data_IF_047606975639
#
_entry.id   IF_047606975639
#
_cell.length_a   1.000
_cell.length_b   1.000
_cell.length_c   1.000
_cell.angle_alpha   90.00
_cell.angle_beta   90.00
_cell.angle_gamma   90.00
#
_symmetry.space_group_name_H-M   'P 1'
#
loop_
_entity.id
_entity.type
_entity.pdbx_description
1 polymer ?
#
# COMPACT_ATOMS: atom_id res chain seq x y z
N UNK A 1 -49.48 36.02 10.48
CA UNK A 1 -48.45 35.66 10.94
C UNK A 1 -47.20 36.13 10.45
N UNK A 2 -46.93 36.90 12.16
CA UNK A 2 -45.12 37.17 12.23
C UNK A 2 -44.17 35.72 12.23
N UNK A 3 -43.43 35.37 11.71
CA UNK A 3 -42.45 34.17 12.13
C UNK A 3 -41.28 35.25 11.82
N UNK A 4 -41.17 35.22 13.44
CA UNK A 4 -39.82 35.45 14.02
C UNK A 4 -38.44 35.22 13.35
N UNK A 5 -37.85 36.29 13.12
CA UNK A 5 -36.60 36.09 12.64
C UNK A 5 -35.05 35.58 13.49
N UNK A 6 -35.58 35.91 14.91
CA UNK A 6 -35.19 35.36 16.01
C UNK A 6 -34.58 33.88 15.93
N UNK A 7 -35.42 33.09 15.60
CA UNK A 7 -35.14 31.25 15.54
C UNK A 7 -34.05 30.58 14.53
N UNK A 8 -34.11 31.64 13.57
CA UNK A 8 -32.98 31.25 12.67
C UNK A 8 -31.47 31.44 12.54
N UNK A 9 -31.51 32.38 13.20
CA UNK A 9 -29.86 32.79 14.17
C UNK A 9 -29.80 31.15 15.47
N UNK A 10 -30.39 30.98 15.60
CA UNK A 10 -30.09 29.54 16.56
C UNK A 10 -29.49 27.99 16.03
N UNK A 11 -30.23 28.26 14.57
CA UNK A 11 -29.95 27.11 14.26
C UNK A 11 -28.37 27.23 13.32
N UNK A 12 -28.07 28.48 12.94
CA UNK A 12 -27.16 28.35 12.49
C UNK A 12 -25.61 28.15 12.96
N UNK A 13 -25.67 28.25 14.46
CA UNK A 13 -24.50 28.86 15.30
C UNK A 13 -24.26 27.03 15.79
N UNK A 14 -25.23 26.23 15.95
CA UNK A 14 -24.98 24.61 15.71
C UNK A 14 -24.40 23.73 15.25
N UNK A 15 -24.24 24.59 13.36
CA UNK A 15 -23.66 23.24 12.47
C UNK A 15 -22.06 23.84 12.45
N UNK A 16 -21.78 24.63 13.84
CA UNK A 16 -19.86 25.49 13.07
C UNK A 16 -19.13 24.69 13.81
N UNK A 17 -19.76 23.62 14.74
CA UNK A 17 -18.86 23.05 16.41
C UNK A 17 -18.11 21.42 15.85
N UNK A 18 -18.32 20.92 14.84
CA UNK A 18 -17.83 19.74 14.13
C UNK A 18 -16.69 19.51 13.47
N UNK A 19 -16.22 20.82 13.11
CA UNK A 19 -15.25 20.61 12.24
C UNK A 19 -13.87 20.17 13.37
N UNK A 20 -13.61 19.28 14.31
CA UNK A 20 -12.43 18.46 14.15
C UNK A 20 -11.59 18.51 14.12
N UNK A 21 -10.20 19.10 14.05
CA UNK A 21 -8.81 18.94 12.84
C UNK A 21 -8.58 17.54 12.91
N UNK A 22 -8.05 17.35 11.20
CA UNK A 22 -7.53 16.54 10.84
C UNK A 22 -6.63 15.85 11.87
N UNK A 23 -6.64 15.13 12.56
CA UNK A 23 -5.24 14.53 13.50
C UNK A 23 -4.55 14.51 12.15
N UNK A 24 -3.16 14.76 12.32
CA UNK A 24 -2.08 14.09 12.16
C UNK A 24 -1.73 12.52 12.77
N UNK A 25 -1.48 11.63 11.49
CA UNK A 25 -1.63 10.54 11.96
C UNK A 25 -0.03 9.79 11.76
N UNK A 26 0.37 9.75 12.59
CA UNK A 26 1.88 9.32 12.82
C UNK A 26 1.65 7.43 12.53
N UNK A 27 2.67 7.43 11.39
CA UNK A 27 3.10 6.26 11.11
C UNK A 27 4.27 5.60 11.12
N UNK A 28 4.20 4.21 11.84
CA UNK A 28 5.47 3.71 11.70
C UNK A 28 5.73 2.52 9.97
N UNK A 29 6.80 1.95 10.21
CA UNK A 29 6.61 0.88 9.35
C UNK A 29 5.72 -0.54 9.93
N UNK A 30 4.94 -1.34 9.68
CA UNK A 30 4.48 -2.11 10.56
C UNK A 30 5.29 -3.37 10.77
N UNK A 31 5.12 -4.48 11.54
CA UNK A 31 5.91 -5.55 11.98
C UNK A 31 5.15 -6.24 11.25
N UNK A 32 6.00 -7.18 10.25
CA UNK A 32 5.49 -8.45 9.62
C UNK A 32 5.28 -9.84 9.82
N UNK A 33 5.95 -10.03 11.38
CA UNK A 33 5.59 -10.78 12.63
C UNK A 33 4.23 -11.61 12.39
N UNK A 34 2.49 -10.28 12.37
CA UNK A 34 1.66 -10.53 12.23
C UNK A 34 0.95 -9.96 10.96
N UNK A 35 1.57 -9.98 10.02
CA UNK A 35 1.13 -9.92 8.42
C UNK A 35 0.41 -10.82 8.10
N UNK A 36 -0.89 -10.83 7.13
CA UNK A 36 -1.78 -11.80 6.63
C UNK A 36 -1.42 -11.65 5.39
N UNK A 37 -1.44 -12.85 4.51
CA UNK A 37 -1.67 -13.24 3.11
C UNK A 37 -2.80 -13.19 2.98
N UNK A 38 -3.92 -12.46 2.29
CA UNK A 38 -5.21 -11.72 2.23
C UNK A 38 -5.18 -12.93 1.01
N UNK A 39 -4.60 -13.15 -0.14
CA UNK A 39 -4.63 -13.88 -1.17
C UNK A 39 -3.72 -15.00 -1.28
N UNK A 40 -4.68 -16.15 -1.84
CA UNK A 40 -3.97 -17.17 -2.17
C UNK A 40 -2.50 -16.95 -3.48
N UNK A 41 -1.48 -17.89 -3.56
CA UNK A 41 -0.34 -17.39 -4.08
C UNK A 41 -1.00 -18.33 -5.95
N UNK A 42 -0.51 -17.69 -6.61
CA UNK A 42 -0.87 -18.23 -8.00
C UNK A 42 -0.33 -19.92 -7.92
N UNK A 43 -1.60 -20.86 -8.79
CA UNK A 43 -1.00 -21.87 -9.17
C UNK A 43 -0.52 -21.89 -10.77
N UNK A 44 0.58 -22.41 -10.76
CA UNK A 44 1.77 -22.37 -11.97
C UNK A 44 0.29 -22.70 -13.71
N UNK A 45 -0.80 -22.65 -13.33
CA UNK A 45 -1.59 -23.11 -14.65
C UNK A 45 -2.21 -21.57 -14.47
N UNK A 46 -2.38 -21.12 -13.39
CA UNK A 46 -2.82 -19.51 -13.38
C UNK A 46 -1.99 -18.31 -14.34
N UNK A 47 -0.69 -19.16 -13.89
CA UNK A 47 0.68 -18.24 -14.24
C UNK A 47 0.68 -18.20 -15.94
N UNK A 48 0.82 -19.55 -16.35
CA UNK A 48 0.69 -19.90 -17.73
C UNK A 48 -0.32 -19.11 -18.71
N UNK A 49 -1.47 -19.56 -17.70
CA UNK A 49 -2.16 -18.73 -18.14
C UNK A 49 -2.59 -17.14 -18.35
N UNK A 50 -2.06 -16.44 -17.58
CA UNK A 50 -2.16 -15.09 -17.63
C UNK A 50 -0.53 -14.59 -18.61
N UNK A 51 0.67 -15.43 -18.05
CA UNK A 51 1.65 -15.09 -19.10
C UNK A 51 1.22 -15.45 -20.61
N UNK A 52 0.41 -15.50 -21.27
CA UNK A 52 -0.04 -16.12 -22.74
C UNK A 52 -1.04 -14.64 -22.76
N UNK A 53 -1.56 -13.96 -21.58
CA UNK A 53 -2.21 -13.11 -22.41
C UNK A 53 -1.45 -11.63 -21.71
N UNK A 54 -0.53 -11.48 -21.19
CA UNK A 54 0.65 -10.45 -20.99
C UNK A 54 1.64 -10.07 -21.76
N UNK A 55 2.18 -11.37 -22.08
CA UNK A 55 3.47 -11.49 -23.13
C UNK A 55 2.77 -12.25 -24.68
N UNK A 56 1.89 -12.78 -24.87
CA UNK A 56 1.40 -13.03 -26.32
C UNK A 56 1.26 -11.89 -27.16
N UNK A 57 1.36 -12.76 -28.47
CA UNK A 57 0.87 -11.74 -29.68
C UNK A 57 -0.20 -10.67 -29.74
N UNK A 58 -0.97 -11.00 -29.06
CA UNK A 58 -2.18 -10.48 -28.60
C UNK A 58 -2.34 -9.03 -27.18
N UNK A 59 -0.83 -9.31 -26.68
CA UNK A 59 -0.67 -8.33 -25.95
C UNK A 59 -1.46 -7.21 -25.41
N UNK A 60 -2.63 -7.08 -25.03
CA UNK A 60 -3.56 -5.92 -24.67
C UNK A 60 -2.80 -5.42 -23.25
N UNK A 61 -2.20 -3.71 -24.35
CA UNK A 61 -2.38 -2.81 -23.11
C UNK A 61 -0.38 -2.21 -22.35
N UNK A 62 -0.10 -4.03 -22.01
CA UNK A 62 1.22 -3.96 -21.36
C UNK A 62 2.33 -2.98 -22.14
N UNK A 63 3.35 -2.54 -22.21
CA UNK A 63 4.10 -2.36 -22.64
C UNK A 63 5.28 -3.71 -22.30
N UNK A 64 5.61 -3.69 -23.44
CA UNK A 64 6.28 -5.31 -23.41
C UNK A 64 7.26 -5.64 -22.90
N UNK A 65 7.51 -5.54 -21.63
CA UNK A 65 8.57 -5.89 -20.75
C UNK A 65 9.80 -6.76 -21.48
N UNK A 66 10.54 -6.53 -22.39
CA UNK A 66 11.45 -7.63 -22.63
C UNK A 66 11.92 -9.18 -21.94
N UNK A 67 12.41 -8.04 -20.80
CA UNK A 67 12.71 -9.46 -19.71
C UNK A 67 11.97 -10.55 -19.00
N UNK A 68 11.01 -9.42 -18.57
CA UNK A 68 9.61 -10.06 -17.84
C UNK A 68 9.15 -11.21 -19.10
N UNK A 69 8.71 -10.99 -20.20
CA UNK A 69 8.37 -11.83 -21.14
C UNK A 69 9.23 -12.61 -22.31
N UNK A 70 10.56 -13.03 -21.72
CA UNK A 70 11.32 -13.93 -22.21
C UNK A 70 11.43 -15.16 -22.07
N UNK A 71 10.76 -15.80 -21.10
CA UNK A 71 10.30 -16.77 -21.00
C UNK A 71 9.41 -17.12 -19.79
N UNK A 72 8.75 -17.93 -19.51
CA UNK A 72 7.34 -18.36 -18.16
C UNK A 72 8.07 -17.82 -16.78
N UNK A 73 9.24 -18.54 -17.07
CA UNK A 73 10.61 -18.45 -15.54
C UNK A 73 10.26 -17.13 -15.36
N UNK A 74 10.74 -16.13 -16.07
CA UNK A 74 10.92 -14.71 -16.37
C UNK A 74 9.56 -14.01 -15.71
N UNK A 75 8.66 -14.30 -16.02
CA UNK A 75 7.18 -13.98 -15.96
C UNK A 75 6.65 -14.54 -14.56
N UNK A 76 7.24 -15.42 -13.79
CA UNK A 76 6.59 -16.25 -12.62
C UNK A 76 7.72 -15.34 -11.71
N UNK A 77 8.92 -15.23 -12.24
CA UNK A 77 9.81 -14.46 -11.20
C UNK A 77 9.02 -13.15 -10.67
N UNK A 78 8.15 -12.83 -11.90
CA UNK A 78 8.04 -11.27 -11.62
C UNK A 78 6.29 -11.45 -11.33
N UNK A 79 5.67 -12.57 -11.01
CA UNK A 79 4.18 -12.07 -11.20
C UNK A 79 3.95 -13.61 -10.30
N UNK A 80 4.68 -14.33 -9.85
CA UNK A 80 4.64 -14.93 -8.49
C UNK A 80 4.06 -14.21 -7.16
N UNK A 81 3.41 -13.76 -7.60
CA UNK A 81 2.97 -12.81 -5.98
C UNK A 81 1.85 -13.10 -5.62
N UNK A 82 1.16 -12.50 -4.10
CA UNK A 82 0.26 -12.60 -3.53
C UNK A 82 -0.40 -11.13 -2.83
N UNK A 83 -1.01 -10.67 -2.73
CA UNK A 83 -1.33 -9.59 -1.78
C UNK A 83 -1.40 -9.86 -0.13
N UNK A 84 -0.68 -9.05 0.81
CA UNK A 84 0.13 -9.26 1.95
C UNK A 84 -0.80 -7.71 2.41
N UNK A 85 -0.82 -7.90 3.29
CA UNK A 85 -1.43 -6.62 4.55
C UNK A 85 -0.98 -6.86 5.96
N UNK A 86 -0.47 -5.61 6.31
CA UNK A 86 -0.49 -5.50 7.91
C UNK A 86 -1.64 -6.04 8.91
N UNK A 87 -0.94 -5.88 10.07
CA UNK A 87 -1.97 -6.51 10.99
C UNK A 87 -3.29 -5.32 11.08
N UNK A 88 -3.29 -4.28 11.06
CA UNK A 88 -4.13 -3.54 10.77
C UNK A 88 -4.98 -2.80 9.87
N UNK A 89 -4.67 -3.68 8.40
CA UNK A 89 -4.64 -3.29 7.03
C UNK A 89 -4.42 -1.60 6.54
N UNK A 90 -3.60 -0.84 7.30
CA UNK A 90 -3.36 0.12 6.90
C UNK A 90 -2.01 0.61 5.70
N UNK A 91 -1.52 -0.85 5.88
CA UNK A 91 -0.22 -1.20 4.53
C UNK A 91 -0.80 -2.08 4.18
N UNK A 92 -0.25 -2.48 2.60
CA UNK A 92 -0.59 -3.67 1.99
C UNK A 92 0.72 -3.85 0.45
N UNK A 93 0.74 -4.59 0.09
CA UNK A 93 1.93 -5.13 -1.07
C UNK A 93 1.59 -6.52 -1.32
N UNK A 94 2.38 -6.58 -2.73
CA UNK A 94 2.21 -8.11 -3.21
C UNK A 94 3.44 -8.24 -3.14
N UNK A 95 3.57 -9.29 -2.33
CA UNK A 95 5.17 -10.26 -2.04
C UNK A 95 5.30 -11.46 -2.72
N UNK A 96 6.63 -11.58 -2.91
CA UNK A 96 6.69 -13.01 -3.49
C UNK A 96 6.42 -14.30 -3.13
N UNK A 97 5.41 -15.08 -4.04
CA UNK A 97 5.32 -16.37 -3.87
C UNK A 97 6.49 -17.76 -4.13
N UNK A 98 7.50 -17.10 -4.38
CA UNK A 98 8.46 -17.70 -4.66
C UNK A 98 9.79 -17.70 -2.98
N UNK A 99 9.17 -17.04 -2.19
CA UNK A 99 9.62 -16.76 -0.64
C UNK A 99 8.66 -17.40 0.39
N UNK A 100 9.14 -17.65 1.95
CA UNK A 100 7.97 -18.88 2.16
C UNK A 100 7.34 -17.54 3.06
N UNK A 101 6.00 -17.95 3.47
CA UNK A 101 5.59 -17.29 4.77
C UNK A 101 6.10 -16.93 5.69
N UNK A 102 6.69 -17.65 6.12
CA UNK A 102 7.77 -17.01 7.62
C UNK A 102 9.06 -16.47 7.31
N UNK A 103 9.69 -16.44 5.89
CA UNK A 103 10.23 -15.46 5.84
C UNK A 103 9.84 -14.67 5.57
N UNK A 104 9.00 -13.89 4.79
CA UNK A 104 8.04 -12.74 4.71
C UNK A 104 7.87 -11.88 6.17
N UNK A 105 7.45 -12.72 7.05
CA UNK A 105 7.08 -12.55 8.55
C UNK A 105 8.38 -12.26 9.58
N UNK A 106 9.28 -12.44 8.98
CA UNK A 106 10.46 -12.40 9.71
C UNK A 106 11.15 -10.93 9.20
N UNK A 107 10.65 -10.55 8.28
CA UNK A 107 11.90 -9.76 7.43
C UNK A 107 11.64 -8.45 8.31
N UNK A 108 12.48 -7.61 8.23
CA UNK A 108 12.53 -6.07 8.65
C UNK A 108 12.68 -5.14 7.74
N UNK A 109 11.67 -4.41 8.48
CA UNK A 109 12.10 -3.33 8.00
C UNK A 109 13.23 -2.20 7.65
N UNK A 110 13.65 -1.73 6.91
CA UNK A 110 14.76 -0.66 6.58
C UNK A 110 15.06 0.26 5.72
N UNK A 111 13.49 0.98 5.60
CA UNK A 111 13.25 2.12 5.18
C UNK A 111 11.83 2.88 4.46
N UNK A 112 11.34 3.37 4.82
CA UNK A 112 10.72 4.07 5.06
C UNK A 112 10.44 5.52 4.13
N UNK A 113 10.34 5.29 2.80
CA UNK A 113 9.99 6.55 2.10
C UNK A 113 8.85 7.31 1.45
N UNK A 114 8.16 8.42 0.85
CA UNK A 114 6.76 9.18 0.01
C UNK A 114 7.41 8.75 -1.37
N UNK A 115 6.42 8.71 -1.77
CA UNK A 115 6.62 8.97 -3.53
C UNK A 115 4.57 9.68 -3.41
N UNK A 116 5.05 10.55 -4.55
CA UNK A 116 3.36 11.45 -4.77
C UNK A 116 3.08 10.81 -6.25
N UNK A 117 1.68 9.55 -6.75
CA UNK A 117 1.44 9.45 -7.92
C UNK A 117 -0.05 10.33 -8.28
N UNK A 118 -0.05 11.38 -8.56
CA UNK A 118 -1.19 11.90 -9.44
C UNK A 118 -1.48 12.60 -7.91
N UNK A 119 -2.98 12.22 -7.58
CA UNK A 119 -3.55 12.71 -6.79
C UNK A 119 -3.52 11.90 -5.21
N UNK A 120 -2.75 10.95 -5.13
CA UNK A 120 -2.88 9.46 -4.33
C UNK A 120 -0.80 10.11 -3.94
N UNK A 121 -1.02 9.66 -2.41
CA UNK A 121 0.48 9.63 -1.72
C UNK A 121 1.07 7.89 -1.41
N UNK A 122 1.93 7.40 -1.55
CA UNK A 122 2.15 6.15 -1.17
C UNK A 122 3.07 6.15 -0.34
N UNK A 123 2.70 6.24 1.11
CA UNK A 123 4.21 5.81 2.47
C UNK A 123 4.36 4.48 1.73
N UNK A 124 5.67 4.35 1.73
CA UNK A 124 6.27 2.67 1.19
C UNK A 124 7.43 2.61 2.36
N UNK A 125 7.20 0.86 2.98
CA UNK A 125 8.18 0.60 3.94
C UNK A 125 9.07 -0.22 3.10
N UNK A 126 10.08 -0.52 3.07
CA UNK A 126 11.07 -1.22 2.63
C UNK A 126 11.60 -2.13 3.43
N UNK A 127 11.48 -3.53 3.31
CA UNK A 127 12.02 -4.56 4.41
C UNK A 127 13.39 -5.47 3.76
N UNK A 128 13.85 -5.95 4.77
CA UNK A 128 14.60 -7.75 3.63
C UNK A 128 14.01 -8.35 2.50
N UNK A 129 14.91 -8.80 1.92
CA UNK A 129 14.39 -10.08 0.49
C UNK A 129 13.44 -8.65 -0.15
N UNK A 130 13.68 -8.00 -0.46
CA UNK A 130 13.14 -6.67 -1.47
C UNK A 130 11.47 -6.75 -1.32
N UNK A 131 11.01 -7.13 0.05
CA UNK A 131 9.67 -6.62 0.42
C UNK A 131 9.40 -5.44 0.74
N UNK A 132 7.75 -4.87 0.25
CA UNK A 132 8.05 -3.78 -0.13
C UNK A 132 6.12 -3.49 0.45
N UNK A 133 5.67 -3.19 1.44
CA UNK A 133 4.03 -2.84 2.01
C UNK A 133 4.03 -1.29 1.94
N UNK A 134 2.81 -0.80 1.34
CA UNK A 134 2.62 0.59 1.20
C UNK A 134 1.76 1.05 1.79
N UNK A 135 1.73 2.04 2.77
CA UNK A 135 -0.10 2.77 3.07
C UNK A 135 -0.29 3.92 2.10
N UNK A 136 -1.57 3.70 1.38
CA UNK A 136 -1.67 4.74 0.05
C UNK A 136 -2.66 5.48 0.80
N UNK A 137 -2.68 6.82 0.96
CA UNK A 137 -3.71 8.10 0.84
C UNK A 137 -3.36 9.10 0.28
N UNK A 138 -5.11 10.11 0.50
CA UNK A 138 -4.98 10.99 -0.73
C UNK A 138 -4.03 12.21 0.23
N UNK A 139 -3.81 12.16 1.77
CA UNK A 139 -2.96 13.04 3.01
C UNK A 139 -1.72 13.21 2.07
N UNK A 140 -1.27 14.07 2.33
CA UNK A 140 0.34 14.28 2.22
C UNK A 140 0.55 13.98 3.49
N UNK A 141 2.15 12.84 3.10
CA UNK A 141 3.07 12.07 4.13
C UNK A 141 4.22 13.32 4.21
N UNK A 142 4.93 13.07 5.64
CA UNK A 142 6.41 13.57 5.73
C UNK A 142 6.71 12.82 6.44
N UNK A 143 7.83 11.77 5.73
CA UNK A 143 8.85 11.19 6.63
C UNK A 143 9.77 11.93 7.46
N UNK A 144 9.97 11.61 8.71
CA UNK A 144 10.34 12.57 9.42
C UNK A 144 11.62 11.65 10.14
N UNK A 145 11.74 9.78 10.33
CA UNK A 145 12.82 9.29 9.85
C UNK A 145 12.40 8.29 9.56
N UNK A 146 13.75 8.15 8.30
CA UNK A 146 13.57 7.71 7.04
C UNK A 146 14.23 6.20 7.11
N UNK A 147 15.24 5.96 7.70
CA UNK A 147 15.86 4.86 8.73
C UNK A 147 15.39 3.63 9.73
N UNK A 148 14.83 2.81 9.24
CA UNK A 148 14.55 1.75 9.98
C UNK A 148 15.11 0.96 10.35
N UNK A 149 16.18 0.89 9.99
CA UNK A 149 17.22 -0.52 10.78
C UNK A 149 18.30 0.07 11.86
N UNK A 150 18.15 1.42 12.59
CA UNK A 150 18.93 1.96 13.70
C UNK A 150 17.33 2.54 14.84
N UNK A 151 16.41 1.91 14.64
CA UNK A 151 14.87 2.23 15.10
C UNK A 151 14.01 2.10 14.36
N UNK A 152 12.86 2.74 14.92
CA UNK A 152 11.32 2.68 14.33
C UNK A 152 11.34 3.86 13.13
N UNK A 153 11.48 3.90 12.61
CA UNK A 153 11.37 5.11 11.39
C UNK A 153 9.87 5.39 11.35
N UNK A 154 9.22 6.67 10.98
CA UNK A 154 8.24 7.62 11.00
C UNK A 154 7.98 8.64 10.18
N UNK A 155 6.72 8.86 9.89
CA UNK A 155 5.67 9.65 9.20
C UNK A 155 4.66 10.13 9.29
N UNK A 156 4.48 11.08 9.13
CA UNK A 156 3.25 11.95 9.49
C UNK A 156 2.46 12.58 8.36
N UNK A 157 1.32 12.28 8.30
CA UNK A 157 0.02 12.08 7.46
C UNK A 157 -0.65 13.16 7.79
N UNK A 158 -1.07 13.80 6.90
CA UNK A 158 -2.07 15.48 7.21
C UNK A 158 -2.79 15.78 5.60
#
# INVERSE_FOLDING_TARGET
MKTSTASLLALLLGAMLASAPARADSLACPDLSAATQVAACPTDEELRYTFMGFCGDNARLYGRDILTCASFENYREVKNTALWESADGRFGGYLSCNVEPETIRASKAKRMHVERSGKVTRLMCDYDNDHRLVHRTKAACKVEVEDCASGECRANCE
#
